data_IF_877557541890
#
_entry.id   IF_877557541890
#
_cell.length_a   1.000
_cell.length_b   1.000
_cell.length_c   1.000
_cell.angle_alpha   90.00
_cell.angle_beta   90.00
_cell.angle_gamma   90.00
#
_symmetry.space_group_name_H-M   'P 1'
#
loop_
_entity.id
_entity.type
_entity.pdbx_description
1 polymer ?
#
# COMPACT_ATOMS: atom_id res chain seq x y z
N UNK A 1 10.99 -43.59 -28.04
CA UNK A 1 8.90 -43.44 -28.72
C UNK A 1 7.65 -43.16 -27.83
N UNK A 2 8.11 -43.01 -26.95
CA UNK A 2 6.62 -42.60 -25.58
C UNK A 2 6.76 -40.84 -25.57
N UNK A 3 7.10 -40.27 -26.29
CA UNK A 3 6.81 -38.60 -25.57
C UNK A 3 6.08 -38.01 -26.54
N UNK A 4 5.98 -38.48 -27.51
CA UNK A 4 4.26 -37.91 -28.64
C UNK A 4 3.54 -38.26 -28.30
N UNK A 5 2.94 -39.26 -27.87
CA UNK A 5 1.90 -39.78 -26.82
C UNK A 5 1.69 -38.74 -25.63
N UNK A 6 2.38 -38.72 -25.18
CA UNK A 6 2.15 -38.21 -23.16
C UNK A 6 2.07 -36.48 -23.81
N UNK A 7 2.07 -35.92 -25.10
CA UNK A 7 2.24 -34.51 -25.39
C UNK A 7 0.48 -34.14 -25.66
N UNK A 8 0.10 -35.05 -26.52
CA UNK A 8 -0.89 -35.04 -27.09
C UNK A 8 -2.05 -35.29 -25.87
N UNK A 9 -1.99 -35.95 -24.75
CA UNK A 9 -2.86 -36.69 -23.95
C UNK A 9 -2.67 -35.18 -23.07
N UNK A 10 -1.36 -34.73 -22.76
CA UNK A 10 -1.28 -33.33 -21.83
C UNK A 10 -2.59 -32.15 -22.38
N UNK A 11 -2.17 -32.50 -23.77
CA UNK A 11 -3.00 -31.22 -24.64
C UNK A 11 -4.62 -31.21 -24.66
N UNK A 12 -4.84 -32.59 -24.80
CA UNK A 12 -6.31 -33.43 -24.70
C UNK A 12 -7.22 -32.98 -23.48
N UNK A 13 -6.27 -32.86 -21.95
CA UNK A 13 -6.16 -33.26 -20.45
C UNK A 13 -6.47 -31.37 -20.39
N UNK A 14 -5.86 -30.10 -20.92
CA UNK A 14 -5.51 -28.86 -20.55
C UNK A 14 -6.75 -28.71 -21.39
N UNK A 15 -7.37 -29.20 -22.53
CA UNK A 15 -8.61 -28.85 -23.52
C UNK A 15 -9.93 -28.89 -22.50
N UNK A 16 -9.91 -29.91 -22.11
CA UNK A 16 -11.23 -31.12 -21.48
C UNK A 16 -10.98 -29.68 -20.22
N UNK A 17 -9.78 -29.76 -19.73
CA UNK A 17 -9.81 -29.12 -18.00
C UNK A 17 -10.82 -27.86 -18.24
N UNK A 18 -9.84 -26.88 -19.17
CA UNK A 18 -10.34 -25.62 -19.70
C UNK A 18 -12.39 -25.17 -19.89
N UNK A 19 -12.29 -26.64 -21.05
CA UNK A 19 -13.90 -27.28 -20.93
C UNK A 19 -14.74 -27.15 -19.93
N UNK A 20 -14.26 -27.94 -18.58
CA UNK A 20 -14.85 -27.94 -17.84
C UNK A 20 -14.88 -27.20 -16.53
N UNK A 21 -14.12 -26.43 -16.68
CA UNK A 21 -13.75 -24.76 -15.66
C UNK A 21 -14.95 -23.45 -16.57
N UNK A 22 -14.87 -23.49 -17.69
CA UNK A 22 -16.00 -23.02 -18.83
C UNK A 22 -17.07 -23.49 -18.10
N UNK A 23 -17.65 -24.89 -18.15
CA UNK A 23 -18.88 -25.36 -17.95
C UNK A 23 -19.21 -25.13 -16.16
N UNK A 24 -18.16 -25.27 -15.37
CA UNK A 24 -18.24 -25.13 -14.12
C UNK A 24 -18.40 -23.22 -13.92
N UNK A 25 -17.62 -22.48 -14.57
CA UNK A 25 -18.41 -21.27 -14.42
C UNK A 25 -19.39 -20.53 -15.07
N UNK A 26 -20.30 -21.23 -15.92
CA UNK A 26 -21.54 -20.83 -16.37
C UNK A 26 -22.48 -21.02 -15.51
N UNK A 27 -22.52 -21.75 -14.39
CA UNK A 27 -23.49 -22.11 -13.26
C UNK A 27 -24.58 -23.30 -14.34
N UNK A 28 -23.82 -23.87 -15.18
CA UNK A 28 -24.88 -25.07 -15.67
C UNK A 28 -25.11 -26.22 -15.24
N UNK A 29 -26.13 -26.29 -14.67
CA UNK A 29 -26.72 -27.79 -13.64
C UNK A 29 -26.22 -28.77 -14.45
N UNK A 30 -25.73 -30.19 -14.68
CA UNK A 30 -26.19 -31.21 -15.36
C UNK A 30 -27.83 -31.69 -15.54
N UNK A 31 -28.04 -30.87 -16.51
CA UNK A 31 -29.50 -31.53 -16.77
C UNK A 31 -30.43 -30.25 -17.46
N UNK A 32 -30.04 -29.09 -18.00
CA UNK A 32 -30.53 -28.20 -18.81
C UNK A 32 -29.68 -27.61 -19.53
N UNK A 33 -29.36 -28.28 -20.43
CA UNK A 33 -29.10 -27.57 -21.78
C UNK A 33 -29.81 -27.27 -22.74
N UNK A 34 -30.34 -25.86 -22.77
CA UNK A 34 -31.45 -25.66 -23.75
C UNK A 34 -30.82 -25.62 -25.56
N UNK A 35 -31.68 -25.69 -26.19
CA UNK A 35 -31.24 -25.97 -27.56
C UNK A 35 -30.12 -24.83 -28.34
N UNK A 36 -30.28 -23.84 -27.96
CA UNK A 36 -29.16 -22.80 -28.04
C UNK A 36 -27.40 -22.96 -27.50
N UNK A 37 -27.46 -23.85 -26.41
CA UNK A 37 -26.28 -24.11 -25.73
C UNK A 37 -25.83 -25.33 -26.42
N UNK A 38 -26.49 -26.51 -26.97
CA UNK A 38 -26.17 -27.61 -28.03
C UNK A 38 -25.60 -26.49 -29.10
N UNK A 39 -26.01 -25.63 -29.91
CA UNK A 39 -25.76 -25.17 -31.06
C UNK A 39 -24.20 -24.40 -30.56
N UNK A 40 -23.83 -23.80 -29.35
CA UNK A 40 -22.38 -23.51 -29.20
C UNK A 40 -21.65 -24.08 -28.55
N UNK A 41 -21.99 -25.63 -28.22
CA UNK A 41 -20.92 -26.39 -27.90
C UNK A 41 -20.61 -27.20 -29.27
N UNK A 42 -21.51 -27.84 -29.55
CA UNK A 42 -21.08 -28.49 -31.70
C UNK A 42 -20.01 -27.15 -32.08
N UNK A 43 -20.66 -25.96 -32.36
CA UNK A 43 -19.67 -24.46 -32.59
C UNK A 43 -18.55 -24.67 -32.21
N UNK A 44 -18.49 -24.68 -30.78
CA UNK A 44 -16.72 -24.79 -30.05
C UNK A 44 -16.19 -25.86 -30.79
N UNK A 45 -16.95 -26.99 -30.87
CA UNK A 45 -16.28 -28.44 -30.84
C UNK A 45 -15.46 -28.55 -32.27
N UNK A 46 -16.35 -27.89 -33.13
CA UNK A 46 -16.29 -28.01 -34.35
C UNK A 46 -15.00 -26.96 -34.70
N UNK A 47 -14.55 -25.56 -34.24
CA UNK A 47 -13.47 -24.74 -34.36
C UNK A 47 -12.60 -25.09 -33.40
N UNK A 48 -12.85 -26.07 -32.57
CA UNK A 48 -11.72 -26.57 -31.38
C UNK A 48 -11.08 -27.73 -32.60
N UNK A 49 -11.64 -28.67 -33.34
CA UNK A 49 -11.37 -29.48 -34.46
C UNK A 49 -10.41 -28.87 -35.28
N UNK A 50 -11.00 -27.51 -36.40
CA UNK A 50 -10.59 -26.81 -36.85
C UNK A 50 -8.88 -26.49 -36.62
N UNK A 51 -9.11 -25.52 -35.48
CA UNK A 51 -7.84 -24.95 -35.03
C UNK A 51 -6.75 -26.06 -34.35
N UNK A 52 -7.34 -27.61 -34.07
CA UNK A 52 -6.29 -28.26 -33.91
C UNK A 52 -5.78 -29.06 -35.04
N UNK A 53 -6.85 -29.06 -36.43
CA UNK A 53 -6.06 -29.42 -37.35
C UNK A 53 -5.44 -28.47 -37.84
N UNK A 54 -5.59 -27.32 -37.82
CA UNK A 54 -4.60 -25.91 -38.23
C UNK A 54 -3.03 -26.09 -37.85
N UNK A 55 -3.16 -26.11 -36.25
CA UNK A 55 -1.75 -26.31 -35.79
C UNK A 55 -1.10 -27.72 -36.37
N UNK A 56 -1.93 -28.89 -36.48
CA UNK A 56 -1.31 -30.13 -37.02
C UNK A 56 -0.84 -30.00 -38.52
N UNK A 57 -0.97 -29.23 -39.14
CA UNK A 57 -0.83 -29.14 -40.62
C UNK A 57 0.35 -27.99 -40.97
N UNK A 58 0.57 -26.76 -39.73
CA UNK A 58 1.58 -26.39 -39.75
C UNK A 58 2.95 -26.98 -38.59
N UNK A 59 3.11 -27.80 -38.41
CA UNK A 59 4.00 -28.01 -37.86
C UNK A 59 4.58 -29.41 -38.19
N UNK A 60 4.24 -29.94 -39.41
CA UNK A 60 4.83 -31.76 -39.76
C UNK A 60 6.58 -30.56 -39.69
N UNK A 61 7.47 -30.97 -39.32
CA UNK A 61 8.66 -31.04 -38.84
C UNK A 61 9.61 -30.21 -37.77
N UNK A 62 8.94 -29.08 -37.07
CA UNK A 62 9.08 -27.79 -36.33
C UNK A 62 8.86 -28.59 -35.00
N UNK A 63 9.07 -29.22 -34.86
CA UNK A 63 8.34 -29.63 -33.40
C UNK A 63 9.15 -28.39 -31.99
N UNK A 64 10.58 -28.84 -32.37
CA UNK A 64 11.53 -28.57 -31.39
C UNK A 64 10.88 -26.81 -31.33
N UNK A 65 10.60 -25.57 -31.89
CA UNK A 65 9.81 -24.73 -32.18
C UNK A 65 8.73 -24.50 -31.62
N UNK A 66 8.04 -25.16 -31.72
CA UNK A 66 6.70 -25.32 -30.83
C UNK A 66 7.22 -25.41 -29.34
N UNK A 67 7.94 -26.40 -29.08
CA UNK A 67 8.35 -26.68 -27.57
C UNK A 67 8.79 -25.45 -27.03
N UNK A 68 10.01 -25.08 -27.80
CA UNK A 68 10.72 -23.67 -27.44
C UNK A 68 9.66 -22.27 -27.16
N UNK A 69 8.86 -22.40 -28.51
CA UNK A 69 7.55 -21.20 -27.74
C UNK A 69 7.14 -21.41 -26.83
N UNK A 70 6.43 -22.96 -26.35
CA UNK A 70 5.25 -22.94 -25.50
C UNK A 70 6.52 -22.60 -23.79
N UNK A 71 7.73 -23.05 -23.92
CA UNK A 71 8.50 -22.71 -23.38
C UNK A 71 8.53 -21.46 -22.72
N UNK A 72 8.38 -20.45 -23.91
CA UNK A 72 8.92 -18.92 -23.82
C UNK A 72 7.45 -18.39 -23.25
N UNK A 73 6.37 -18.64 -23.84
CA UNK A 73 4.93 -18.44 -23.20
C UNK A 73 4.66 -18.65 -21.71
N UNK A 74 4.91 -19.59 -20.83
CA UNK A 74 5.01 -20.56 -19.87
C UNK A 74 5.77 -19.61 -19.01
N UNK A 75 7.57 -18.70 -19.15
CA UNK A 75 8.27 -18.29 -18.51
C UNK A 75 7.83 -16.90 -18.92
N UNK A 76 7.17 -16.26 -19.60
CA UNK A 76 6.07 -15.07 -19.71
C UNK A 76 5.08 -15.29 -18.55
N UNK A 77 4.42 -15.68 -18.55
CA UNK A 77 2.88 -16.23 -17.73
C UNK A 77 3.72 -16.14 -16.57
N UNK A 78 4.53 -17.05 -15.96
CA UNK A 78 5.16 -17.16 -14.45
C UNK A 78 5.43 -16.02 -13.99
N UNK A 79 6.43 -14.85 -15.07
CA UNK A 79 6.92 -14.09 -14.61
C UNK A 79 6.15 -13.08 -14.74
N UNK A 80 5.01 -12.80 -15.39
CA UNK A 80 3.72 -11.69 -15.50
C UNK A 80 3.14 -12.22 -13.52
N UNK A 81 3.34 -13.18 -13.45
CA UNK A 81 2.42 -13.80 -12.20
C UNK A 81 3.23 -13.56 -10.85
N UNK A 82 4.80 -13.53 -11.35
CA UNK A 82 5.27 -13.18 -10.21
C UNK A 82 5.18 -11.43 -10.17
N UNK A 83 5.05 -10.45 -10.77
CA UNK A 83 5.14 -9.46 -10.91
C UNK A 83 3.56 -8.91 -10.14
N UNK A 84 2.41 -9.70 -10.89
CA UNK A 84 1.20 -9.55 -9.87
C UNK A 84 1.17 -9.98 -8.75
N UNK A 85 1.87 -10.85 -8.52
CA UNK A 85 1.90 -11.16 -6.90
C UNK A 85 2.53 -9.78 -5.84
N UNK A 86 3.44 -9.42 -6.71
CA UNK A 86 4.41 -8.30 -6.40
C UNK A 86 4.02 -6.80 -6.80
N UNK A 87 2.61 -6.91 -6.83
CA UNK A 87 2.65 -5.55 -7.24
C UNK A 87 2.05 -4.74 -6.87
N UNK A 88 1.83 -4.74 -5.37
CA UNK A 88 1.64 -3.98 -4.04
C UNK A 88 3.10 -3.79 -3.99
N UNK A 89 4.06 -4.38 -3.80
CA UNK A 89 5.30 -4.10 -3.29
C UNK A 89 6.28 -3.13 -4.34
N UNK A 90 6.06 -3.29 -5.62
CA UNK A 90 6.09 -2.53 -6.28
C UNK A 90 6.14 -1.13 -6.67
N UNK A 91 4.95 -1.08 -5.91
CA UNK A 91 4.37 0.75 -5.80
C UNK A 91 5.05 1.36 -4.73
N UNK A 92 5.73 0.52 -3.82
CA UNK A 92 6.82 0.58 -2.36
C UNK A 92 7.96 1.20 -3.28
N UNK A 93 8.59 0.21 -4.54
CA UNK A 93 9.96 0.24 -5.02
C UNK A 93 9.91 1.44 -6.08
N UNK A 94 8.94 1.73 -6.79
CA UNK A 94 8.27 3.02 -7.77
C UNK A 94 8.58 4.05 -7.41
N UNK A 95 8.18 4.50 -5.99
CA UNK A 95 7.62 6.06 -4.77
C UNK A 95 9.32 5.67 -4.54
N UNK A 96 10.22 4.69 -3.99
CA UNK A 96 11.54 5.23 -4.00
C UNK A 96 12.81 5.73 -4.97
N UNK A 97 12.45 5.29 -6.19
CA UNK A 97 12.97 5.82 -7.29
C UNK A 97 12.69 6.72 -7.68
N UNK A 98 11.04 7.17 -7.65
CA UNK A 98 10.83 8.21 -8.22
C UNK A 98 11.28 9.39 -6.84
N UNK A 99 11.43 9.24 -6.06
CA UNK A 99 11.67 9.83 -4.39
C UNK A 99 13.03 10.89 -4.42
N UNK A 100 14.05 9.62 -5.60
CA UNK A 100 15.46 10.47 -5.95
C UNK A 100 15.40 10.44 -7.25
N UNK A 101 15.32 10.76 -8.26
CA UNK A 101 15.00 11.18 -9.30
C UNK A 101 14.31 12.73 -9.22
N UNK A 102 13.58 13.02 -8.43
CA UNK A 102 12.85 14.43 -8.07
C UNK A 102 12.88 14.96 -6.72
N UNK A 103 14.14 15.28 -6.93
CA UNK A 103 14.34 16.60 -5.39
C UNK A 103 13.35 17.08 -5.25
N UNK A 104 11.95 16.69 -4.15
CA UNK A 104 11.12 17.71 -3.77
C UNK A 104 9.36 16.79 -3.62
N UNK A 105 9.44 15.23 -4.59
CA UNK A 105 8.45 14.65 -4.26
C UNK A 105 8.01 13.47 -3.81
N UNK A 106 8.30 13.56 -1.98
CA UNK A 106 7.66 13.19 -1.36
C UNK A 106 6.45 14.39 -0.34
N UNK A 107 5.33 13.64 -0.96
CA UNK A 107 4.17 14.67 -1.10
C UNK A 107 3.57 13.57 -0.53
N UNK A 108 3.39 13.68 0.82
CA UNK A 108 2.15 13.30 2.02
C UNK A 108 1.07 12.97 0.57
N UNK A 109 0.70 11.81 0.11
CA UNK A 109 -0.74 11.62 -0.61
C UNK A 109 -2.36 12.81 -0.74
N UNK A 110 -2.25 13.53 -1.13
CA UNK A 110 -3.28 14.31 -0.77
C UNK A 110 -4.48 13.77 -1.30
N UNK A 111 -5.09 13.07 -0.98
CA UNK A 111 -6.07 12.41 -1.65
C UNK A 111 -7.69 13.48 -1.50
N UNK A 112 -7.35 14.26 -1.07
CA UNK A 112 -8.81 15.70 -0.32
C UNK A 112 -8.43 16.61 -0.63
N UNK A 113 -9.11 18.00 -0.31
CA UNK A 113 -8.45 18.97 0.28
C UNK A 113 -7.59 19.21 1.85
N UNK A 114 -8.18 18.13 2.29
CA UNK A 114 -7.99 18.24 4.03
C UNK A 114 -6.96 16.20 4.68
N UNK A 115 -6.76 15.51 3.56
CA UNK A 115 -6.54 14.83 3.89
C UNK A 115 -4.77 14.37 3.45
N UNK A 116 -4.37 13.34 4.59
CA UNK A 116 -2.92 13.12 4.46
C UNK A 116 -2.58 11.40 4.85
N UNK A 117 -2.19 10.51 3.69
CA UNK A 117 -2.00 9.51 3.96
C UNK A 117 -0.50 8.49 4.27
N UNK A 118 -0.05 8.13 5.56
CA UNK A 118 0.97 8.04 5.69
C UNK A 118 1.53 6.37 5.61
N UNK A 119 2.04 6.26 4.92
CA UNK A 119 2.84 4.43 5.14
C UNK A 119 3.18 4.07 6.98
N UNK A 120 2.75 3.00 7.19
CA UNK A 120 3.67 1.90 8.23
C UNK A 120 5.00 2.18 8.04
N UNK A 121 5.32 2.88 8.88
CA UNK A 121 6.95 2.67 8.84
C UNK A 121 7.49 1.27 9.35
N UNK A 122 8.79 1.39 9.74
CA UNK A 122 9.69 0.46 10.52
C UNK A 122 9.77 0.13 11.88
N UNK A 123 9.09 -1.32 12.22
CA UNK A 123 8.46 -0.94 13.59
C UNK A 123 6.86 -0.58 13.87
N UNK A 124 6.30 -0.92 12.80
CA UNK A 124 4.59 -0.19 13.02
C UNK A 124 4.54 1.42 13.59
N UNK A 125 5.15 1.75 13.14
CA UNK A 125 5.19 3.28 13.84
C UNK A 125 4.60 4.26 12.13
N UNK A 126 3.89 5.08 12.32
CA UNK A 126 3.57 6.21 11.56
C UNK A 126 4.70 7.15 11.99
N UNK A 127 5.53 7.92 10.93
CA UNK A 127 6.58 9.19 11.02
C UNK A 127 5.30 10.46 10.06
N UNK A 128 4.88 11.22 10.50
CA UNK A 128 4.03 12.59 9.62
C UNK A 128 5.47 13.52 9.54
N UNK A 129 5.58 14.56 8.61
CA UNK A 129 6.01 15.86 9.07
C UNK A 129 5.50 16.95 9.27
N UNK A 130 5.71 17.53 10.40
CA UNK A 130 4.70 18.89 11.32
C UNK A 130 5.71 20.03 10.92
N UNK A 131 4.93 21.03 10.81
CA UNK A 131 5.61 22.11 10.77
C UNK A 131 5.18 22.80 11.75
N UNK A 132 5.68 23.58 12.78
CA UNK A 132 5.24 24.26 14.05
C UNK A 132 5.41 25.68 13.84
N UNK A 133 4.34 26.36 14.18
CA UNK A 133 4.46 28.06 13.97
C UNK A 133 5.35 28.50 12.45
N UNK A 134 5.05 27.83 11.70
CA UNK A 134 5.48 28.14 9.88
C UNK A 134 7.16 27.85 9.74
N UNK A 135 8.06 27.28 11.56
CA UNK A 135 9.01 26.66 10.67
C UNK A 135 9.08 25.34 10.15
N UNK A 136 10.23 25.25 9.47
CA UNK A 136 10.88 23.88 8.78
C UNK A 136 9.62 22.68 9.27
N UNK A 137 9.30 22.15 8.29
CA UNK A 137 8.60 21.10 8.80
C UNK A 137 9.46 19.45 9.36
N UNK A 138 9.30 18.86 10.30
CA UNK A 138 10.07 17.90 11.04
C UNK A 138 9.30 16.65 11.35
N UNK A 139 10.20 15.49 10.99
CA UNK A 139 9.43 14.17 11.17
C UNK A 139 8.77 14.08 12.99
N UNK A 140 7.46 14.17 13.18
CA UNK A 140 7.12 13.20 14.38
C UNK A 140 6.74 12.33 14.03
N UNK A 141 6.40 11.23 15.41
CA UNK A 141 5.63 9.81 15.40
C UNK A 141 4.35 10.25 16.17
N UNK A 142 3.42 9.51 15.27
CA UNK A 142 2.10 9.65 15.31
C UNK A 142 1.69 8.23 16.90
N UNK A 143 1.54 9.03 18.10
CA UNK A 143 1.40 8.28 19.12
C UNK A 143 -0.10 8.64 19.75
N UNK A 144 -1.10 7.42 19.54
CA UNK A 144 -2.29 7.60 19.84
C UNK A 144 -2.43 7.16 21.32
N UNK A 145 -1.36 6.90 22.13
CA UNK A 145 -1.06 6.72 23.58
C UNK A 145 -1.29 7.93 24.09
N UNK A 146 -0.32 8.76 23.40
CA UNK A 146 -0.08 10.27 24.34
C UNK A 146 -1.11 11.05 24.08
N UNK A 147 -1.51 11.30 25.34
CA UNK A 147 -2.75 12.31 25.61
C UNK A 147 -2.14 13.97 24.84
N UNK A 148 -1.18 14.07 24.82
CA UNK A 148 -0.77 15.40 24.11
C UNK A 148 0.30 15.80 23.26
N UNK A 149 0.31 16.38 22.31
CA UNK A 149 1.42 16.75 21.59
C UNK A 149 2.47 16.98 22.49
N UNK A 150 3.60 16.06 22.20
CA UNK A 150 5.09 16.12 23.10
C UNK A 150 6.34 16.46 22.09
N UNK A 151 6.76 18.13 22.46
CA UNK A 151 7.67 18.31 21.62
C UNK A 151 9.15 17.94 22.22
N UNK A 152 10.14 17.62 21.29
CA UNK A 152 11.30 18.02 22.25
C UNK A 152 11.68 19.01 22.40
N UNK A 153 13.00 19.32 22.86
CA UNK A 153 13.36 20.55 23.29
C UNK A 153 13.96 21.12 21.61
N UNK A 154 14.51 20.46 20.91
CA UNK A 154 14.90 20.65 19.97
C UNK A 154 14.12 21.08 18.45
N UNK A 155 12.79 20.80 18.40
CA UNK A 155 12.02 21.11 18.05
C UNK A 155 10.79 22.30 18.60
N UNK A 156 10.90 22.53 19.57
CA UNK A 156 10.46 23.33 20.87
C UNK A 156 11.09 24.74 20.09
N UNK A 157 12.15 24.56 19.94
CA UNK A 157 13.05 25.86 19.75
C UNK A 157 13.09 26.11 18.49
N UNK A 158 12.65 25.06 17.30
CA UNK A 158 12.96 25.44 15.81
C UNK A 158 11.25 26.21 16.07
N UNK A 159 10.93 25.73 16.78
CA UNK A 159 9.31 26.29 16.31
C UNK A 159 9.10 27.81 17.39
N UNK A 160 10.79 28.37 17.58
CA UNK A 160 10.36 29.83 17.98
C UNK A 160 10.12 29.58 19.88
N UNK A 161 10.01 28.75 20.42
CA UNK A 161 9.67 28.38 21.95
C UNK A 161 10.59 28.88 22.32
N UNK A 162 10.60 29.26 23.65
CA UNK A 162 11.83 30.27 24.25
C UNK A 162 11.36 28.93 25.46
N UNK A 163 12.46 27.24 25.40
CA UNK A 163 12.39 26.93 26.06
C UNK A 163 12.91 26.95 27.65
N UNK A 164 14.03 27.90 27.68
CA UNK A 164 14.79 28.80 29.00
C UNK A 164 13.59 29.10 29.72
N UNK A 165 12.65 29.82 28.99
CA UNK A 165 11.74 30.41 29.92
C UNK A 165 10.44 29.72 30.23
N UNK A 166 10.47 28.69 30.02
CA UNK A 166 9.60 26.85 30.42
C UNK A 166 9.81 26.72 31.95
N UNK A 167 8.67 26.75 32.56
CA UNK A 167 8.66 25.41 33.83
C UNK A 167 8.15 23.95 33.76
N UNK A 168 9.43 23.67 33.63
CA UNK A 168 9.15 21.98 33.98
C UNK A 168 8.60 21.32 34.95
N UNK A 169 7.19 20.99 35.52
CA UNK A 169 6.48 21.20 36.37
C UNK A 169 5.43 20.02 36.14
N UNK A 170 5.24 19.82 34.87
CA UNK A 170 4.43 18.76 34.71
C UNK A 170 4.69 17.28 34.58
N UNK A 171 4.45 16.41 35.44
CA UNK A 171 4.51 14.90 35.41
C UNK A 171 4.05 14.27 34.42
N UNK A 172 4.45 13.22 33.43
CA UNK A 172 4.39 12.85 32.48
C UNK A 172 4.47 11.39 32.58
N UNK A 173 3.77 10.20 32.86
CA UNK A 173 4.02 9.04 32.61
C UNK A 173 4.72 8.63 30.97
N UNK A 174 5.69 7.90 30.84
CA UNK A 174 6.28 7.19 29.69
C UNK A 174 6.81 6.12 29.82
N UNK A 175 6.78 5.04 28.72
CA UNK A 175 7.68 4.12 28.63
C UNK A 175 8.97 4.11 29.43
N UNK A 176 9.56 5.06 29.21
CA UNK A 176 11.01 5.44 29.90
C UNK A 176 10.85 5.55 31.57
N UNK A 177 9.21 5.51 31.90
CA UNK A 177 9.12 5.95 33.22
C UNK A 177 8.55 7.36 33.81
N UNK A 178 8.22 7.96 34.91
CA UNK A 178 7.75 9.57 35.02
C UNK A 178 8.91 10.74 34.61
N UNK A 179 8.41 11.41 33.74
CA UNK A 179 8.95 12.55 33.22
C UNK A 179 8.86 13.56 33.29
N UNK A 180 9.72 14.96 33.43
CA UNK A 180 8.99 16.42 33.75
C UNK A 180 9.04 17.06 32.43
N UNK A 181 7.80 17.62 32.25
CA UNK A 181 7.73 18.73 30.93
C UNK A 181 7.19 19.68 31.34
N UNK A 182 7.13 20.71 30.22
CA UNK A 182 6.40 22.02 30.47
C UNK A 182 5.56 22.34 29.53
N UNK A 183 4.40 22.98 30.13
CA UNK A 183 3.25 23.20 29.35
C UNK A 183 3.53 24.70 28.00
N UNK A 184 2.97 24.28 27.22
CA UNK A 184 2.97 25.40 26.18
C UNK A 184 2.20 25.30 24.99
N UNK A 185 1.92 26.42 24.25
CA UNK A 185 0.85 26.69 23.11
C UNK A 185 1.42 26.61 21.47
N UNK A 186 0.95 25.59 20.96
CA UNK A 186 1.91 25.96 19.31
C UNK A 186 0.44 26.74 18.90
N UNK A 187 1.04 28.00 18.16
CA UNK A 187 -0.01 29.41 17.65
C UNK A 187 -0.54 27.91 16.22
N UNK A 188 0.23 27.60 15.67
CA UNK A 188 0.07 26.71 14.45
C UNK A 188 0.57 25.52 14.08
N UNK A 189 -0.05 23.97 14.10
CA UNK A 189 0.39 22.96 13.74
C UNK A 189 -0.21 22.47 12.61
N UNK A 190 1.04 22.38 11.42
CA UNK A 190 0.59 21.59 9.62
C UNK A 190 1.10 20.73 9.31
N UNK A 191 0.14 19.76 9.00
CA UNK A 191 0.39 18.27 8.90
C UNK A 191 -0.25 18.47 7.15
N UNK A 192 1.01 18.58 6.22
CA UNK A 192 0.74 19.05 4.99
C UNK A 192 -0.96 19.49 4.82
N UNK A 193 -2.27 19.35 4.14
CA UNK A 193 -2.88 20.48 3.85
C UNK A 193 -3.53 20.56 5.33
N UNK A 194 -3.26 19.84 6.24
CA UNK A 194 -4.04 19.91 7.67
C UNK A 194 -3.84 20.91 8.44
N UNK A 195 -4.23 22.11 8.88
CA UNK A 195 -3.74 23.22 9.44
C UNK A 195 -4.53 23.32 10.60
N UNK A 196 -4.00 23.13 12.23
CA UNK A 196 -4.48 23.07 13.13
C UNK A 196 -4.10 24.59 14.34
N UNK A 197 -4.78 24.87 14.73
CA UNK A 197 -4.29 26.59 15.53
C UNK A 197 -4.61 26.27 16.86
N UNK A 198 -3.40 26.78 18.03
CA UNK A 198 -3.78 26.85 19.40
C UNK A 198 -3.82 25.37 20.00
N UNK A 199 -3.12 24.89 19.67
CA UNK A 199 -2.16 23.36 20.04
C UNK A 199 -1.67 23.27 21.24
N UNK A 200 -2.29 22.59 22.12
CA UNK A 200 -1.79 22.35 23.40
C UNK A 200 -0.57 21.42 23.35
N UNK A 201 0.30 21.65 24.08
CA UNK A 201 1.57 21.31 23.81
C UNK A 201 2.39 21.04 25.05
N UNK A 202 3.10 19.68 24.85
CA UNK A 202 4.36 19.90 26.08
C UNK A 202 5.52 19.82 25.98
N UNK A 203 6.63 20.39 25.95
CA UNK A 203 8.02 20.13 25.96
C UNK A 203 8.81 19.28 27.23
N UNK A 204 9.40 18.28 26.77
CA UNK A 204 9.86 17.56 27.08
C UNK A 204 11.14 17.76 27.93
N UNK A 205 12.03 17.93 29.03
CA UNK A 205 13.16 18.16 29.24
C UNK A 205 14.39 17.58 28.34
N UNK A 206 15.39 18.42 28.26
CA UNK A 206 16.62 18.55 27.25
C UNK A 206 17.01 16.96 27.31
N UNK A 207 17.01 16.23 26.41
CA UNK A 207 17.50 14.31 26.41
C UNK A 207 16.65 13.55 27.02
N UNK A 208 15.54 13.91 27.32
CA UNK A 208 13.99 13.15 28.06
C UNK A 208 13.49 12.43 26.69
N UNK A 209 13.30 12.76 25.53
CA UNK A 209 12.63 12.79 24.58
C UNK A 209 13.76 12.79 22.94
N UNK A 210 13.65 11.87 22.57
CA UNK A 210 14.73 11.50 21.13
C UNK A 210 13.36 12.12 20.00
N UNK A 211 12.44 11.92 19.78
CA UNK A 211 11.39 12.23 19.20
C UNK A 211 10.03 12.76 19.32
N UNK A 212 9.91 14.08 18.70
CA UNK A 212 8.72 14.83 18.67
C UNK A 212 7.01 13.32 18.60
N UNK A 213 5.90 13.97 19.77
CA UNK A 213 5.00 13.16 19.60
C UNK A 213 3.55 13.38 18.81
N UNK A 214 2.97 13.33 18.21
CA UNK A 214 1.78 13.93 18.07
C UNK A 214 0.50 13.08 18.63
N UNK A 215 0.22 13.44 19.71
CA UNK A 215 -0.95 13.22 20.54
C UNK A 215 -1.99 13.38 20.00
N UNK A 216 -3.07 13.27 21.17
CA UNK A 216 -4.47 13.53 21.60
C UNK A 216 -4.80 14.99 21.07
N UNK A 217 -4.06 15.80 21.75
CA UNK A 217 -4.39 17.78 21.95
C UNK A 217 -4.60 18.05 19.81
N UNK A 218 -3.71 17.34 19.60
CA UNK A 218 -3.96 17.75 18.12
C UNK A 218 -4.81 16.38 17.25
N UNK A 219 -4.87 15.10 17.48
CA UNK A 219 -5.59 13.82 17.26
C UNK A 219 -7.21 14.29 17.11
N UNK A 220 -7.73 14.75 18.29
CA UNK A 220 -8.91 14.98 18.44
C UNK A 220 -9.75 16.60 17.93
N UNK A 221 -9.05 16.97 17.26
CA UNK A 221 -9.08 18.17 16.53
C UNK A 221 -8.94 17.59 14.80
N UNK A 222 -8.46 16.75 14.57
CA UNK A 222 -9.08 15.97 13.04
C UNK A 222 -10.25 15.47 13.21
N UNK A 223 -10.79 15.44 11.85
CA UNK A 223 -12.60 15.01 11.66
C UNK A 223 -12.37 13.46 11.41
N UNK A 224 -11.06 12.43 11.55
CA UNK A 224 -11.03 11.49 11.69
C UNK A 224 -9.76 10.89 11.18
N UNK A 225 -8.67 10.22 12.04
CA UNK A 225 -7.83 9.20 11.69
C UNK A 225 -7.96 8.11 11.77
N UNK A 226 -7.88 6.96 10.55
CA UNK A 226 -7.92 5.42 10.28
C UNK A 226 -6.77 4.69 9.85
N UNK A 227 -6.52 3.58 10.41
CA UNK A 227 -5.46 2.79 9.93
C UNK A 227 -6.34 1.98 9.07
N UNK A 228 -5.93 1.78 7.96
CA UNK A 228 -6.44 0.71 6.78
C UNK A 228 -5.39 0.69 6.10
N UNK A 229 -5.27 -1.21 5.28
CA UNK A 229 -4.35 -1.46 4.24
C UNK A 229 -3.37 -1.23 4.88
N UNK A 230 -2.41 -1.47 5.72
CA UNK A 230 -0.57 -0.47 5.83
C UNK A 230 -0.64 0.76 5.88
N UNK A 231 -1.56 1.65 6.01
CA UNK A 231 -1.57 3.17 5.67
C UNK A 231 -2.22 4.16 7.30
N UNK A 232 -1.93 5.03 7.75
CA UNK A 232 -2.68 6.10 8.36
C UNK A 232 -3.35 6.77 7.18
N UNK A 233 -4.33 6.98 7.83
CA UNK A 233 -5.34 8.82 7.24
C UNK A 233 -5.74 9.27 7.76
N UNK A 234 -5.06 10.54 7.73
CA UNK A 234 -5.69 11.78 8.76
C UNK A 234 -6.34 12.28 8.13
N UNK A 235 -7.61 13.22 8.53
CA UNK A 235 -8.48 13.96 7.38
C UNK A 235 -8.76 15.47 8.70
N UNK A 236 -8.99 16.34 7.75
CA UNK A 236 -8.97 18.00 8.85
C UNK A 236 -10.09 18.37 8.75
N UNK A 237 -10.52 19.25 9.46
CA UNK A 237 -11.81 19.45 9.93
C UNK A 237 -12.40 20.40 8.29
N UNK A 238 -13.35 20.40 7.74
CA UNK A 238 -14.25 21.59 6.91
C UNK A 238 -13.52 22.60 7.74
#
# INVERSE_FOLDING_TARGET
MTSRTTLWILLVAILLLVLLVAIRSSGVAAGTLDAGDWGSLVGLSMLAVLCGASVLGMFRGRAGEALQAAVAWLAIFAFLGVIYTYRYEFELVGRRVMANLVPGMASDGVTGTREVSVPRGGGGTYVVRVALNGARATPMLVDTGASALVLTEADARRAGIKVEELSFTVPVQTANGPALTAFTMVQTVAVGPIVERNVRALVARPGALTTSLLGHTFLDRLESYEVRGGRMVLRGRN
#
